data_IF_669808435604
#
_entry.id   IF_669808435604
#
_cell.length_a   1.000
_cell.length_b   1.000
_cell.length_c   1.000
_cell.angle_alpha   90.00
_cell.angle_beta   90.00
_cell.angle_gamma   90.00
#
_symmetry.space_group_name_H-M   'P 1'
#
loop_
_entity.id
_entity.type
_entity.pdbx_description
1 polymer ?
#
# COMPACT_ATOMS: atom_id res chain seq x y z
N UNK A 1 -8.68 3.42 1.81
CA UNK A 1 -7.64 2.43 2.76
C UNK A 1 -7.46 3.27 4.40
N UNK A 2 -7.57 2.63 5.11
CA UNK A 2 -7.45 2.88 6.92
C UNK A 2 -6.37 2.22 7.22
N UNK A 3 -5.96 2.94 8.64
CA UNK A 3 -4.84 2.15 9.55
C UNK A 3 -5.62 0.43 9.95
N UNK A 4 -4.94 -0.40 9.51
CA UNK A 4 -4.95 -1.99 9.57
C UNK A 4 -5.85 -2.32 8.91
N UNK A 5 -6.25 -1.81 7.85
CA UNK A 5 -6.21 -2.40 6.05
C UNK A 5 -5.33 -2.86 5.74
N UNK A 6 -5.87 -4.39 4.91
CA UNK A 6 -4.98 -5.24 4.38
C UNK A 6 -4.79 -4.68 2.96
N UNK A 7 -3.66 -4.82 2.42
CA UNK A 7 -2.96 -3.75 1.39
C UNK A 7 -2.12 -4.67 0.53
N UNK A 8 -2.19 -4.65 -0.60
CA UNK A 8 -0.73 -4.82 -1.53
C UNK A 8 -0.07 -4.05 -1.98
N UNK A 9 1.43 -4.22 -2.20
CA UNK A 9 2.21 -3.09 -2.28
C UNK A 9 3.23 -3.16 -3.57
N UNK A 10 3.27 -3.05 -4.54
CA UNK A 10 3.91 -2.95 -5.50
C UNK A 10 5.82 -2.11 -5.38
N UNK A 11 6.19 -4.05 -5.56
CA UNK A 11 7.72 -3.86 -4.97
C UNK A 11 8.27 -4.08 -6.64
N UNK A 12 9.75 -3.16 -6.90
CA UNK A 12 10.20 -2.87 -7.58
C UNK A 12 10.63 -4.21 -8.86
N UNK A 13 10.85 -5.56 -7.77
CA UNK A 13 10.51 -6.80 -8.70
C UNK A 13 8.87 -6.75 -8.50
N UNK A 14 8.67 -7.72 -10.23
CA UNK A 14 7.10 -7.79 -10.26
C UNK A 14 6.56 -8.76 -9.55
N UNK A 15 6.77 -8.88 -8.04
CA UNK A 15 5.76 -9.30 -7.29
C UNK A 15 5.43 -8.35 -6.16
N UNK A 16 3.89 -8.58 -6.37
CA UNK A 16 2.85 -7.81 -5.02
C UNK A 16 2.95 -7.95 -3.55
N UNK A 17 3.67 -7.54 -2.68
CA UNK A 17 3.73 -7.87 -1.28
C UNK A 17 2.50 -7.53 -0.69
N UNK A 18 2.14 -8.69 0.18
CA UNK A 18 0.74 -7.76 1.01
C UNK A 18 1.45 -7.42 2.40
N UNK A 19 0.41 -6.27 3.08
CA UNK A 19 1.02 -6.18 4.05
C UNK A 19 -0.17 -5.45 4.73
N UNK A 20 -0.11 -4.47 6.04
CA UNK A 20 -1.15 -3.92 6.98
C UNK A 20 -0.31 -2.47 6.81
N UNK A 21 -1.59 -1.92 7.00
CA UNK A 21 -1.33 -0.09 6.91
C UNK A 21 -1.20 0.28 8.67
N UNK A 22 -0.21 0.75 9.04
CA UNK A 22 0.51 1.02 9.98
C UNK A 22 -0.43 2.56 10.28
N UNK A 23 -0.08 3.69 9.20
CA UNK A 23 -0.69 4.62 9.75
C UNK A 23 -0.77 5.18 8.14
N UNK A 24 -1.49 6.40 8.68
CA UNK A 24 -1.63 7.42 6.87
C UNK A 24 -1.47 8.57 6.66
N UNK A 25 -1.02 9.21 5.74
CA UNK A 25 -0.39 10.91 5.98
C UNK A 25 -1.12 11.35 4.44
N UNK A 26 -1.98 12.22 4.00
CA UNK A 26 -2.07 12.85 3.12
C UNK A 26 -0.95 14.34 2.90
N UNK A 27 -0.84 14.21 1.27
CA UNK A 27 0.01 15.52 0.94
C UNK A 27 -0.69 15.62 0.08
N UNK A 28 -0.56 16.95 -0.45
CA UNK A 28 -0.98 17.83 -1.74
C UNK A 28 -1.26 16.96 -3.26
N UNK A 29 0.26 16.42 -3.42
CA UNK A 29 0.24 15.43 -4.41
C UNK A 29 -0.39 14.22 -4.40
N UNK A 30 -0.72 13.27 -3.18
CA UNK A 30 -0.54 12.10 -3.21
C UNK A 30 -0.92 11.77 -1.52
N UNK A 31 -0.93 10.46 -1.34
CA UNK A 31 -1.51 9.75 0.43
C UNK A 31 0.44 8.71 0.60
N UNK A 32 0.67 9.41 1.39
CA UNK A 32 1.41 8.14 2.50
C UNK A 32 1.11 6.74 3.28
N UNK A 33 1.28 5.66 2.62
CA UNK A 33 0.83 4.39 3.83
C UNK A 33 2.45 4.00 4.16
N UNK A 34 2.59 4.18 5.64
CA UNK A 34 3.39 3.16 5.96
C UNK A 34 2.72 1.54 6.63
N UNK A 35 3.40 0.66 5.70
CA UNK A 35 2.77 -0.25 5.76
C UNK A 35 3.98 -1.58 5.56
N UNK A 36 3.54 -2.34 7.22
CA UNK A 36 3.78 -3.55 7.36
C UNK A 36 3.64 -4.74 6.93
N UNK A 37 4.93 -5.37 6.52
CA UNK A 37 5.51 -6.20 5.38
C UNK A 37 5.83 -7.59 6.61
N UNK A 38 5.50 -8.68 5.70
CA UNK A 38 5.61 -9.62 6.47
C UNK A 38 7.77 -10.17 7.27
N UNK A 39 8.14 -9.48 6.51
CA UNK A 39 9.72 -9.31 6.67
C UNK A 39 10.09 -8.10 6.94
N UNK A 40 9.36 -7.04 7.40
CA UNK A 40 9.58 -5.58 7.97
C UNK A 40 7.98 -5.17 8.63
N UNK A 41 8.70 -5.99 9.90
CA UNK A 41 6.95 -5.36 10.77
C UNK A 41 7.20 -4.60 11.41
N UNK A 42 7.92 -3.68 11.64
CA UNK A 42 7.80 -2.18 11.63
C UNK A 42 7.67 -0.83 11.02
N UNK A 43 7.20 -1.39 9.28
CA UNK A 43 6.84 -0.92 8.23
C UNK A 43 7.77 -0.49 7.25
N UNK A 44 7.41 -0.32 6.18
CA UNK A 44 7.61 0.67 4.94
C UNK A 44 6.93 1.53 4.64
N UNK A 45 7.70 2.84 4.10
CA UNK A 45 6.36 4.31 3.85
C UNK A 45 6.24 3.55 2.13
N UNK A 46 5.34 4.16 1.61
CA UNK A 46 4.98 3.90 0.13
C UNK A 46 4.23 5.56 0.12
N UNK A 47 4.18 5.86 -1.13
CA UNK A 47 3.78 7.15 -1.73
C UNK A 47 2.71 6.82 -2.88
N UNK A 48 1.50 7.40 -2.55
CA UNK A 48 0.62 7.28 -4.30
C UNK A 48 0.47 8.41 -4.43
N UNK A 49 1.12 9.14 -5.46
CA UNK A 49 0.57 10.03 -6.43
C UNK A 49 -1.13 10.17 -7.00
N UNK A 50 -1.51 11.33 -6.49
CA UNK A 50 -3.02 11.29 -7.22
C UNK A 50 -2.67 11.47 -8.51
N UNK A 51 -1.70 12.18 -9.10
CA UNK A 51 -2.00 12.47 -10.89
C UNK A 51 -1.22 11.36 -11.84
N UNK A 52 -1.10 10.28 -11.08
CA UNK A 52 -0.27 9.26 -11.62
C UNK A 52 0.04 8.16 -11.40
N UNK A 53 -1.06 7.21 -12.67
CA UNK A 53 -1.50 5.42 -12.10
C UNK A 53 -0.35 4.75 -12.04
N UNK A 54 0.74 5.36 -12.80
CA UNK A 54 2.42 4.63 -12.46
C UNK A 54 2.61 5.07 -11.17
N UNK A 55 2.61 5.71 -10.59
CA UNK A 55 2.85 6.30 -8.92
C UNK A 55 1.82 5.74 -7.82
N UNK A 56 1.15 4.96 -8.43
CA UNK A 56 0.32 3.99 -7.11
C UNK A 56 1.20 2.53 -6.87
N UNK A 57 1.60 2.62 -5.64
CA UNK A 57 2.38 1.45 -5.05
C UNK A 57 1.50 0.83 -4.30
N UNK A 58 0.51 1.09 -3.45
CA UNK A 58 -0.37 0.57 -2.42
C UNK A 58 -1.63 0.48 -2.72
N UNK A 59 -2.58 -0.58 -2.84
CA UNK A 59 -3.76 -0.82 -3.60
C UNK A 59 -4.74 -1.76 -2.42
N UNK A 60 -5.90 -1.88 -2.41
CA UNK A 60 -6.32 -2.42 -1.42
C UNK A 60 -6.20 -3.92 -1.86
N UNK A 61 -6.08 -5.40 -0.60
CA UNK A 61 -6.27 -6.34 -1.19
C UNK A 61 -7.36 -6.52 -1.82
N UNK A 62 -7.84 -6.72 -3.06
CA UNK A 62 -9.39 -7.63 -3.68
C UNK A 62 -8.95 -8.76 -3.13
N UNK A 63 -9.71 -9.42 -2.12
CA UNK A 63 -9.89 -10.87 -2.37
C UNK A 63 -11.08 -11.48 -3.24
N UNK A 64 -10.93 -12.18 -4.74
CA UNK A 64 -11.77 -12.68 -5.09
C UNK A 64 -13.12 -12.92 -4.84
N UNK A 65 -14.14 -11.89 -4.57
CA UNK A 65 -15.28 -12.42 -4.54
C UNK A 65 -15.46 -14.29 -4.79
N UNK A 66 -15.42 -15.02 -3.80
CA UNK A 66 -16.06 -16.43 -4.23
C UNK A 66 -17.40 -16.42 -4.72
N UNK A 67 -17.36 -16.48 -6.00
CA UNK A 67 -19.02 -17.25 -6.98
C UNK A 67 -19.31 -18.76 -6.28
#
# INVERSE_FOLDING_TARGET
MKVNDLVTVKTDGKTRREGTILAVDTFQEGIMYLVALKDYPAGIWFFNEVDSKDGTFVEPKILPEKE
#
